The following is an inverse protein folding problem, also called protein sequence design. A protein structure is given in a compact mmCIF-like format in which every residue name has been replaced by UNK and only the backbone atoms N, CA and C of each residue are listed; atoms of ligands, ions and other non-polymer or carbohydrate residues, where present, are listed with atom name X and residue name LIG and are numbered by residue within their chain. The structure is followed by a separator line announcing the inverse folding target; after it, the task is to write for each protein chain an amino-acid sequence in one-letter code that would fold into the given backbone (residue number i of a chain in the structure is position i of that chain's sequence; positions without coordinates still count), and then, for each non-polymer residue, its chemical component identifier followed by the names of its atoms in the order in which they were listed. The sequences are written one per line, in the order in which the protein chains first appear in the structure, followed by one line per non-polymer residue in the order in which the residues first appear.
data_IF_170239630708
#
_entry.id   IF_170239630708
#
_cell.length_a   1.000
_cell.length_b   1.000
_cell.length_c   1.000
_cell.angle_alpha   90.00
_cell.angle_beta   90.00
_cell.angle_gamma   90.00
#
_symmetry.space_group_name_H-M   'P 1'
#
loop_
_entity.id
_entity.type
_entity.pdbx_description
1 polymer ?
#
# COMPACT_ATOMS: atom_id res chain seq x y z
N UNK A 1 -4.92 11.98 -6.32
CA UNK A 1 -4.25 11.32 -5.50
C UNK A 1 -4.61 11.18 -4.22
N UNK A 2 -4.54 10.16 -3.42
CA UNK A 2 -4.93 9.86 -2.42
C UNK A 2 -3.87 10.07 -0.99
N UNK A 3 -3.89 10.83 -0.09
CA UNK A 3 -3.16 11.01 1.05
C UNK A 3 -3.42 10.82 2.51
N UNK A 4 -2.70 9.56 2.75
CA UNK A 4 -3.12 8.63 3.96
C UNK A 4 -4.68 8.26 4.33
N UNK A 5 -5.20 7.45 3.26
CA UNK A 5 -6.72 7.47 2.79
C UNK A 5 -7.46 6.80 4.06
N UNK A 6 -6.32 5.41 4.62
CA UNK A 6 -6.92 4.95 5.54
C UNK A 6 -6.55 4.83 7.44
N UNK A 7 -5.84 6.66 7.60
CA UNK A 7 -5.98 6.74 8.90
C UNK A 7 -6.88 6.95 9.32
N UNK A 8 -8.20 7.24 9.25
CA UNK A 8 -9.37 7.52 10.01
C UNK A 8 -10.39 6.10 9.43
N UNK A 9 -9.95 5.16 9.39
CA UNK A 9 -11.16 4.39 8.94
C UNK A 9 -11.16 3.31 9.36
N UNK A 10 -12.17 2.34 9.50
CA UNK A 10 -12.91 1.34 10.20
C UNK A 10 -12.46 -0.05 9.03
N UNK A 11 -12.85 -1.27 9.44
CA UNK A 11 -12.47 -2.18 8.53
C UNK A 11 -13.91 -2.27 7.58
N UNK A 12 -14.65 -1.57 7.53
CA UNK A 12 -15.81 -1.21 6.58
C UNK A 12 -15.22 -0.58 5.39
N UNK A 13 -15.25 0.94 6.09
CA UNK A 13 -14.54 1.96 5.29
C UNK A 13 -13.06 1.45 5.05
N UNK A 14 -12.08 0.87 5.30
CA UNK A 14 -11.05 0.18 4.36
C UNK A 14 -11.67 -0.78 3.42
N UNK A 15 -12.49 -2.08 3.63
CA UNK A 15 -12.64 -2.17 2.17
C UNK A 15 -13.68 -1.71 1.05
N UNK A 16 -14.45 -0.06 1.82
CA UNK A 16 -14.84 0.67 0.82
C UNK A 16 -14.02 1.22 0.17
N UNK A 17 -13.00 1.71 0.53
CA UNK A 17 -11.50 2.38 -0.22
C UNK A 17 -11.00 1.23 -1.10
N UNK A 18 -10.85 0.37 -0.45
CA UNK A 18 -9.93 -0.93 -1.51
C UNK A 18 -11.02 -0.77 -2.98
N UNK A 19 -12.24 -0.77 -2.65
CA UNK A 19 -13.53 -0.98 -3.52
C UNK A 19 -13.10 -0.23 -4.70
N UNK A 20 -12.79 1.19 -4.27
CA UNK A 20 -12.90 2.56 -5.23
C UNK A 20 -11.37 2.64 -6.04
N UNK A 21 -10.45 2.40 -4.83
CA UNK A 21 -9.30 1.99 -5.56
C UNK A 21 -9.56 1.07 -6.86
N UNK A 22 -9.86 -0.22 -6.59
CA UNK A 22 -10.02 -1.28 -7.97
C UNK A 22 -10.91 -0.63 -9.00
N UNK A 23 -12.10 -0.03 -8.78
CA UNK A 23 -13.20 0.33 -9.77
C UNK A 23 -12.18 1.95 -10.65
N UNK A 24 -11.45 2.47 -9.81
CA UNK A 24 -10.36 3.94 -10.24
C UNK A 24 -9.63 3.03 -11.40
N UNK A 25 -8.64 2.10 -10.94
CA UNK A 25 -7.79 1.35 -11.47
C UNK A 25 -8.62 0.39 -12.90
N UNK A 26 -9.85 -0.29 -12.75
CA UNK A 26 -10.39 -0.58 -14.17
C UNK A 26 -10.89 -0.21 -15.34
N UNK A 27 -11.21 1.55 -14.39
CA UNK A 27 -11.68 2.61 -15.25
C UNK A 27 -10.44 3.50 -16.30
N UNK A 28 -8.98 2.52 -16.11
CA UNK A 28 -8.09 3.07 -16.61
C UNK A 28 -7.17 4.32 -16.12
N UNK A 29 -7.52 5.02 -14.53
CA UNK A 29 -7.15 6.02 -13.94
C UNK A 29 -6.21 5.40 -13.51
N UNK A 30 -4.93 6.24 -13.47
CA UNK A 30 -3.60 6.42 -12.57
C UNK A 30 -3.92 6.60 -11.11
N UNK A 31 -3.69 5.79 -9.95
CA UNK A 31 -4.01 5.85 -8.69
C UNK A 31 -2.64 6.37 -7.88
N UNK A 32 -2.76 7.27 -7.40
CA UNK A 32 -0.95 7.37 -6.53
C UNK A 32 -2.21 7.72 -5.06
N UNK A 33 -1.19 6.49 -4.48
CA UNK A 33 -1.53 6.86 -2.76
C UNK A 33 -0.19 7.04 -1.67
N UNK A 34 -0.35 7.37 -0.85
CA UNK A 34 0.52 7.62 -0.08
C UNK A 34 0.06 7.25 1.20
N UNK A 35 0.33 6.10 2.06
CA UNK A 35 -0.06 5.49 2.82
C UNK A 35 1.22 4.66 3.67
N UNK A 36 1.04 4.68 5.01
CA UNK A 36 1.56 3.76 6.05
C UNK A 36 1.33 2.64 6.47
N UNK A 37 -0.16 2.04 6.28
CA UNK A 37 -0.37 0.86 6.24
C UNK A 37 -0.60 0.09 5.06
N UNK A 38 -0.15 -1.21 5.21
CA UNK A 38 0.34 -2.68 4.49
C UNK A 38 -0.85 -2.81 3.21
N UNK A 39 -2.02 -2.80 4.05
CA UNK A 39 -3.67 -3.31 3.63
C UNK A 39 -4.02 -2.16 2.10
N UNK A 40 -3.51 -1.15 1.79
CA UNK A 40 -3.85 -0.51 0.87
C UNK A 40 -2.68 -0.55 -0.41
N UNK A 41 -1.67 -0.53 0.35
CA UNK A 41 -0.66 -0.93 -0.78
C UNK A 41 -0.20 -2.45 -1.89
N UNK A 42 -1.00 -3.30 -0.75
CA UNK A 42 -1.52 -4.67 -1.45
C UNK A 42 -2.23 -4.30 -3.14
N UNK A 43 -2.65 -3.20 -3.07
CA UNK A 43 -3.27 -3.02 -4.68
C UNK A 43 -2.09 -2.07 -5.29
N UNK A 44 -1.54 -1.62 -4.87
CA UNK A 44 -0.41 -0.60 -5.37
C UNK A 44 0.23 -2.09 -6.97
N UNK A 45 0.56 -1.58 -7.88
CA UNK A 45 1.18 -2.32 -9.20
C UNK A 45 2.60 -1.78 -8.80
N UNK A 46 2.73 -0.76 -8.44
CA UNK A 46 4.43 -0.15 -8.20
C UNK A 46 4.29 0.24 -6.88
N UNK A 47 5.71 0.63 -6.27
CA UNK A 47 6.34 0.97 -4.65
C UNK A 47 7.22 2.03 -4.87
N UNK A 48 6.92 2.94 -4.36
CA UNK A 48 8.16 4.10 -4.23
C UNK A 48 8.41 4.03 -2.57
N UNK A 49 9.41 3.64 -1.93
CA UNK A 49 9.93 3.95 -1.08
C UNK A 49 11.37 5.33 -0.61
N UNK A 50 10.46 6.23 0.00
CA UNK A 50 11.16 7.42 0.57
C UNK A 50 11.72 7.28 2.18
N UNK A 51 12.87 7.22 1.98
CA UNK A 51 13.99 7.46 3.53
C UNK A 51 15.09 9.07 3.57
N UNK A 52 14.26 9.56 4.49
CA UNK A 52 14.82 10.79 4.53
C UNK A 52 14.98 11.93 3.53
N UNK A 53 13.81 11.86 3.22
CA UNK A 53 13.38 12.89 1.75
C UNK A 53 13.55 12.28 0.25
N UNK A 54 14.31 11.60 0.08
CA UNK A 54 15.02 11.17 -0.71
C UNK A 54 14.09 9.53 -1.74
N UNK A 55 14.21 9.52 -2.66
CA UNK A 55 13.70 8.07 -3.09
C UNK A 55 14.61 6.87 -2.84
N UNK A 56 14.51 6.17 -1.60
CA UNK A 56 15.18 4.38 -1.47
C UNK A 56 15.33 3.32 -2.54
N UNK A 57 13.72 3.39 -2.77
CA UNK A 57 13.89 2.39 -3.55
C UNK A 57 12.56 2.58 -4.49
N UNK A 58 12.55 2.14 -6.06
CA UNK A 58 11.33 2.20 -7.20
C UNK A 58 11.40 1.08 -7.77
N UNK A 59 9.96 0.11 -7.98
CA UNK A 59 10.16 -0.55 -8.82
C UNK A 59 8.65 -1.31 -8.48
N UNK A 60 8.77 -2.83 -9.04
CA UNK A 60 7.53 -3.53 -8.84
C UNK A 60 7.52 -3.78 -6.94
N UNK A 61 6.22 -3.94 -6.89
CA UNK A 61 5.66 -4.19 -4.89
C UNK A 61 6.63 -5.35 -4.80
N UNK A 62 7.07 -6.67 -5.49
CA UNK A 62 7.20 -7.68 -5.09
C UNK A 62 9.09 -7.09 -4.97
N UNK A 63 9.75 -6.48 -5.79
CA UNK A 63 10.94 -6.19 -5.37
C UNK A 63 11.34 -5.06 -4.32
N UNK A 64 10.39 -4.24 -4.38
CA UNK A 64 10.56 -2.96 -3.26
C UNK A 64 10.49 -3.40 -1.67
N UNK A 65 9.84 -4.66 -1.56
CA UNK A 65 8.95 -5.52 -0.65
C UNK A 65 10.14 -6.55 -0.20
N UNK A 66 10.70 -6.78 -0.83
CA UNK A 66 12.04 -7.58 -1.09
C UNK A 66 13.18 -7.06 -0.36
N UNK A 67 13.61 -5.96 -1.01
CA UNK A 67 14.32 -4.78 -0.48
C UNK A 67 13.95 -4.09 1.18
N UNK A 68 12.91 -4.83 1.27
CA UNK A 68 12.61 -3.98 2.91
C UNK A 68 13.34 -5.57 3.79
N UNK A 69 14.24 -4.63 4.88
CA UNK A 69 14.49 -6.24 5.40
C UNK A 69 13.31 -7.42 6.19
N UNK A 70 13.93 -8.17 7.08
CA UNK A 70 13.28 -9.28 7.76
C UNK A 70 12.38 -8.62 8.81
N UNK A 71 12.46 -6.96 9.27
CA UNK A 71 11.61 -6.61 10.38
C UNK A 71 10.12 -6.15 9.80
N UNK A 72 10.48 -5.55 8.68
CA UNK A 72 9.53 -4.57 7.98
C UNK A 72 8.39 -5.92 7.06
N UNK A 73 8.87 -6.55 6.64
CA UNK A 73 8.36 -8.32 6.00
C UNK A 73 7.44 -8.99 6.76
N UNK A 74 8.46 -8.57 8.54
CA UNK A 74 7.47 -9.57 9.04
C UNK A 74 5.95 -8.61 9.73
N UNK A 75 6.15 -7.19 10.14
CA UNK A 75 5.06 -6.62 10.62
C UNK A 75 3.99 -6.61 9.52
N UNK A 76 4.49 -6.70 8.06
CA UNK A 76 3.52 -7.12 6.50
C UNK A 76 2.99 -8.21 6.52
N UNK A 77 3.75 -9.05 6.66
CA UNK A 77 2.98 -10.22 6.66
C UNK A 77 2.30 -10.75 8.01
N UNK A 78 2.39 -10.05 9.43
CA UNK A 78 1.44 -10.44 10.64
C UNK A 78 0.44 -9.56 10.33
N UNK A 79 0.33 -8.80 9.26
CA UNK A 79 -0.92 -7.67 9.14
C UNK A 79 -2.15 -8.52 8.28
N UNK A 80 -1.33 -9.07 7.38
CA UNK A 80 -2.14 -10.26 6.38
C UNK A 80 -3.47 -11.19 7.07
N UNK A 81 -2.02 -11.53 7.92
CA UNK A 81 -2.59 -12.98 8.97
C UNK A 81 -3.92 -12.54 10.07
N UNK A 82 -3.61 -11.23 10.07
CA UNK A 82 -5.00 -10.92 11.48
C UNK A 82 -6.24 -10.39 10.16
N UNK A 83 -6.08 -10.74 8.70
CA UNK A 83 -7.54 -10.27 8.32
C UNK A 83 -7.95 -11.14 7.34
N UNK A 84 -7.56 -12.23 7.87
CA UNK A 84 -7.85 -13.77 7.18
C UNK A 84 -8.50 -15.06 8.20
#
# INVERSE_FOLDING_TARGET
MLDEPNSSLDAEGEAALIQAVDQARASGAAVLIVAQRMSILNKADRLVLLRDGAVAHYGDKAEVLAALGPRRRASAVAEKARLS
#
